data_IF_172796775364
#
_entry.id   IF_172796775364
#
_cell.length_a   1.000
_cell.length_b   1.000
_cell.length_c   1.000
_cell.angle_alpha   90.00
_cell.angle_beta   90.00
_cell.angle_gamma   90.00
#
_symmetry.space_group_name_H-M   'P 1'
#
loop_
_entity.id
_entity.type
_entity.pdbx_description
1 polymer ?
#
# COMPACT_ATOMS: atom_id res chain seq x y z
N UNK A 1 -18.78 -2.73 -32.70
CA UNK A 1 -18.88 -1.47 -30.87
C UNK A 1 -17.42 -0.60 -31.53
N UNK A 2 -18.16 0.43 -31.98
CA UNK A 2 -16.61 1.61 -32.25
C UNK A 2 -16.79 2.60 -30.89
N UNK A 3 -16.10 2.25 -30.28
CA UNK A 3 -15.81 3.64 -28.88
C UNK A 3 -14.56 4.60 -29.94
N UNK A 4 -15.76 5.73 -30.49
CA UNK A 4 -15.40 7.27 -30.30
C UNK A 4 -14.93 7.89 -29.30
N UNK A 5 -15.26 7.16 -28.10
CA UNK A 5 -15.30 8.12 -27.26
C UNK A 5 -14.84 7.83 -25.50
N UNK A 6 -14.28 8.54 -25.09
CA UNK A 6 -13.76 7.93 -23.86
C UNK A 6 -14.75 7.08 -22.99
N UNK A 7 -14.59 5.92 -22.83
CA UNK A 7 -15.44 5.09 -21.66
C UNK A 7 -15.17 5.32 -20.19
N UNK A 8 -16.24 6.04 -19.38
CA UNK A 8 -15.92 6.17 -17.85
C UNK A 8 -16.44 5.64 -17.15
N UNK A 9 -16.73 4.10 -17.58
CA UNK A 9 -17.55 3.48 -17.11
C UNK A 9 -17.30 2.05 -16.78
N UNK A 10 -17.23 1.47 -16.13
CA UNK A 10 -16.61 -0.33 -15.80
C UNK A 10 -17.26 -1.25 -16.77
N UNK A 11 -17.30 -1.88 -17.91
CA UNK A 11 -18.14 -2.78 -19.11
C UNK A 11 -17.26 -3.61 -19.63
N UNK A 12 -17.95 -4.98 -20.41
CA UNK A 12 -17.29 -5.87 -20.87
C UNK A 12 -18.16 -6.30 -21.97
N UNK A 13 -17.82 -6.15 -23.26
CA UNK A 13 -18.52 -6.45 -24.18
C UNK A 13 -17.89 -7.01 -24.91
N UNK A 14 -19.16 -8.14 -25.86
CA UNK A 14 -18.74 -8.93 -26.58
C UNK A 14 -19.28 -8.51 -27.90
N UNK A 15 -18.02 -8.71 -28.91
CA UNK A 15 -18.55 -8.27 -30.58
C UNK A 15 -18.28 -10.03 -30.92
N UNK A 16 -19.17 -10.11 -31.90
CA UNK A 16 -19.25 -11.50 -32.20
C UNK A 16 -18.97 -11.23 -33.98
N UNK A 17 -18.05 -11.77 -34.32
CA UNK A 17 -17.31 -11.62 -36.09
C UNK A 17 -17.96 -12.99 -36.56
N UNK A 18 -18.92 -12.47 -37.41
CA UNK A 18 -19.00 -13.83 -38.42
C UNK A 18 -19.12 -13.63 -39.89
N UNK A 19 -17.59 -14.63 -40.07
CA UNK A 19 -17.51 -14.40 -41.80
C UNK A 19 -18.36 -15.79 -42.20
N UNK A 20 -19.01 -15.32 -43.51
CA UNK A 20 -19.49 -16.47 -44.07
C UNK A 20 -18.94 -16.49 -45.36
N UNK A 21 -18.84 -17.48 -45.91
CA UNK A 21 -18.26 -17.89 -47.77
C UNK A 21 -19.16 -17.90 -48.57
N UNK A 22 -18.86 -17.99 -49.76
CA UNK A 22 -19.82 -17.68 -51.17
C UNK A 22 -20.60 -18.81 -51.22
N UNK A 23 -20.64 -20.15 -50.48
CA UNK A 23 -21.52 -21.30 -50.28
C UNK A 23 -22.35 -20.76 -49.17
N UNK A 24 -22.65 -20.06 -48.46
CA UNK A 24 -23.22 -19.88 -47.11
C UNK A 24 -22.62 -20.00 -45.89
N UNK A 25 -21.34 -20.87 -45.66
CA UNK A 25 -21.04 -21.77 -44.43
C UNK A 25 -20.81 -20.16 -43.44
N UNK A 26 -20.98 -20.06 -42.17
CA UNK A 26 -20.80 -19.21 -41.35
C UNK A 26 -19.61 -19.70 -40.72
N UNK A 27 -19.22 -18.80 -39.92
CA UNK A 27 -17.78 -19.22 -38.78
C UNK A 27 -18.43 -17.75 -38.11
N UNK A 28 -17.94 -18.29 -36.86
CA UNK A 28 -18.28 -17.10 -35.70
C UNK A 28 -16.87 -16.72 -34.68
N UNK A 29 -16.75 -15.87 -34.00
CA UNK A 29 -15.56 -15.78 -33.50
C UNK A 29 -16.21 -14.69 -32.85
N UNK A 30 -16.02 -14.70 -31.63
CA UNK A 30 -16.27 -13.52 -30.53
C UNK A 30 -14.90 -13.08 -30.01
N UNK A 31 -14.66 -11.70 -30.02
CA UNK A 31 -13.88 -10.97 -29.44
C UNK A 31 -14.52 -10.10 -27.96
N UNK A 32 -13.50 -10.15 -27.28
CA UNK A 32 -14.29 -9.45 -25.56
C UNK A 32 -13.47 -8.09 -25.70
N UNK A 33 -14.15 -6.88 -25.61
CA UNK A 33 -13.59 -5.45 -24.82
C UNK A 33 -14.14 -4.98 -23.77
N UNK A 34 -13.00 -5.05 -22.83
CA UNK A 34 -13.25 -4.58 -21.51
C UNK A 34 -12.82 -3.32 -21.46
N UNK A 35 -13.05 -2.23 -20.86
CA UNK A 35 -12.60 -1.14 -20.14
C UNK A 35 -12.90 -1.27 -18.74
N UNK A 36 -11.52 -0.94 -17.97
CA UNK A 36 -11.08 -1.12 -16.60
C UNK A 36 -11.14 0.64 -16.34
N UNK A 37 -11.41 0.93 -15.31
CA UNK A 37 -11.16 1.67 -14.71
C UNK A 37 -10.31 1.12 -13.55
N UNK A 38 -8.89 1.70 -13.53
CA UNK A 38 -8.21 1.02 -12.51
C UNK A 38 -8.75 1.69 -11.01
N UNK A 39 -8.90 1.15 -10.28
CA UNK A 39 -9.58 1.37 -8.92
C UNK A 39 -7.78 2.46 -8.54
N UNK A 40 -7.47 3.36 -8.52
CA UNK A 40 -7.01 4.55 -8.13
C UNK A 40 -6.78 4.49 -6.58
N UNK A 41 -5.73 3.58 -6.31
CA UNK A 41 -5.70 3.21 -5.26
C UNK A 41 -5.68 4.24 -4.30
N UNK A 42 -7.17 4.23 -3.67
CA UNK A 42 -7.36 5.59 -2.85
C UNK A 42 -6.10 5.70 -1.69
N UNK A 43 -5.12 6.37 -1.23
CA UNK A 43 -4.45 6.08 -0.42
C UNK A 43 -4.80 5.59 0.96
N UNK A 44 -3.95 5.15 1.54
CA UNK A 44 -4.39 5.32 3.39
C UNK A 44 -4.46 5.99 3.99
N UNK A 45 -5.10 6.00 4.97
CA UNK A 45 -4.64 6.69 6.72
C UNK A 45 -3.57 6.16 7.69
N UNK A 46 -2.86 6.78 8.31
CA UNK A 46 -2.28 6.51 9.39
C UNK A 46 -2.40 7.24 10.63
N UNK A 47 -3.17 6.64 11.52
CA UNK A 47 -3.78 7.40 12.97
C UNK A 47 -2.67 7.05 13.72
N UNK A 48 -1.72 8.49 14.54
CA UNK A 48 -1.11 8.34 15.23
C UNK A 48 -1.33 7.42 16.75
N UNK A 49 -0.67 7.00 17.34
CA UNK A 49 -1.25 5.94 19.15
C UNK A 49 -1.78 7.11 19.95
N UNK A 50 -1.02 8.48 20.41
CA UNK A 50 -1.41 8.66 21.37
C UNK A 50 -1.39 10.34 20.52
N UNK A 51 -2.36 11.58 21.05
CA UNK A 51 -1.97 13.14 20.71
C UNK A 51 -0.77 13.71 21.68
N UNK A 52 -0.43 14.42 20.93
CA UNK A 52 1.19 15.25 20.45
C UNK A 52 2.37 14.11 20.20
N UNK A 53 2.11 13.21 19.94
CA UNK A 53 3.34 11.51 20.05
C UNK A 53 3.93 12.61 18.67
N UNK A 54 3.81 13.37 18.01
CA UNK A 54 3.89 14.02 16.50
C UNK A 54 4.56 13.08 15.57
N UNK A 55 3.75 11.66 15.67
CA UNK A 55 3.99 10.23 14.19
C UNK A 55 4.35 11.21 13.23
N UNK A 56 4.76 11.02 12.76
CA UNK A 56 5.08 10.83 10.78
C UNK A 56 5.97 12.06 10.83
N UNK A 57 6.23 12.59 11.89
CA UNK A 57 7.94 13.99 11.50
C UNK A 57 8.40 13.44 10.74
N UNK A 58 9.50 11.96 10.49
CA UNK A 58 10.04 11.23 10.20
C UNK A 58 9.18 10.22 9.35
N UNK A 59 9.92 10.02 7.95
CA UNK A 59 9.10 8.35 7.32
C UNK A 59 10.28 7.84 5.98
N UNK A 60 10.49 6.70 6.77
CA UNK A 60 11.08 6.51 5.43
C UNK A 60 10.74 4.68 5.02
N UNK A 61 10.44 4.15 3.49
CA UNK A 61 10.96 3.00 3.51
C UNK A 61 11.60 1.79 4.61
N UNK A 62 11.23 0.95 5.15
CA UNK A 62 11.96 -0.01 5.94
C UNK A 62 12.43 -1.28 5.08
N UNK A 63 12.32 -1.45 3.46
CA UNK A 63 12.24 -2.52 2.81
C UNK A 63 11.31 -3.52 3.83
N UNK A 64 11.14 -5.02 3.11
CA UNK A 64 10.69 -6.11 3.40
C UNK A 64 11.45 -6.69 4.44
N UNK A 65 10.97 -6.14 5.84
CA UNK A 65 11.43 -6.31 6.97
C UNK A 65 11.00 -8.18 7.78
N UNK A 66 9.48 -8.16 6.91
CA UNK A 66 8.96 -9.87 7.75
C UNK A 66 9.10 -10.86 6.27
N UNK A 67 9.63 -10.67 5.47
CA UNK A 67 9.38 -11.47 4.32
C UNK A 67 8.86 -11.95 3.88
N UNK A 68 7.25 -11.09 3.31
CA UNK A 68 6.03 -11.34 2.74
C UNK A 68 5.95 -10.76 1.51
N UNK A 69 6.75 -9.89 0.98
CA UNK A 69 7.31 -9.23 -0.79
C UNK A 69 6.88 -8.32 -0.90
N UNK A 70 6.37 -7.27 0.58
CA UNK A 70 5.56 -6.07 0.51
C UNK A 70 6.62 -5.00 0.87
N UNK A 71 7.10 -4.02 0.50
CA UNK A 71 8.08 -3.35 1.33
C UNK A 71 7.44 -2.42 2.44
N UNK A 72 7.95 -2.66 3.64
CA UNK A 72 7.11 -1.69 5.13
C UNK A 72 7.78 -0.52 4.90
N UNK A 73 7.71 0.22 5.79
CA UNK A 73 7.43 2.00 6.24
C UNK A 73 8.15 1.73 7.98
N UNK A 74 9.11 2.73 7.90
CA UNK A 74 9.46 3.14 9.42
C UNK A 74 9.27 4.11 9.51
N UNK A 75 8.13 5.14 10.63
CA UNK A 75 7.82 6.20 11.14
C UNK A 75 8.09 6.30 12.38
N UNK A 76 8.59 7.84 12.92
CA UNK A 76 9.21 8.32 14.03
C UNK A 76 7.93 9.04 14.68
N UNK A 77 7.56 9.21 15.74
CA UNK A 77 7.11 9.70 16.77
C UNK A 77 7.94 10.39 17.95
N UNK A 78 8.58 11.44 17.57
CA UNK A 78 10.10 11.70 18.66
C UNK A 78 9.38 12.24 20.26
N UNK A 79 8.10 12.78 20.17
CA UNK A 79 7.36 13.26 21.37
C UNK A 79 6.73 12.46 22.24
N UNK A 80 6.93 10.90 21.86
CA UNK A 80 5.95 9.94 22.69
C UNK A 80 6.86 9.78 23.99
N UNK A 81 6.05 9.37 24.71
CA UNK A 81 6.47 8.60 26.23
C UNK A 81 7.58 9.38 26.97
N UNK A 82 7.08 10.61 26.96
CA UNK A 82 7.75 11.87 27.86
C UNK A 82 8.88 11.95 26.97
N UNK A 83 9.37 12.65 25.55
CA UNK A 83 10.26 12.47 24.66
C UNK A 83 11.15 11.32 24.55
N UNK A 84 10.78 10.18 24.97
CA UNK A 84 11.67 8.99 25.35
C UNK A 84 12.08 8.97 23.96
N UNK A 85 9.94 9.05 22.75
CA UNK A 85 10.16 9.07 21.90
C UNK A 85 10.09 7.61 20.96
N UNK A 86 9.28 7.39 19.75
CA UNK A 86 9.30 5.85 19.26
C UNK A 86 9.26 5.49 18.08
N UNK A 87 9.44 4.73 17.71
CA UNK A 87 9.51 4.27 16.13
C UNK A 87 8.84 3.38 15.55
N UNK A 88 8.19 3.04 14.48
CA UNK A 88 7.13 1.99 14.44
C UNK A 88 7.96 1.32 12.95
N UNK A 89 7.88 0.33 13.16
CA UNK A 89 7.95 -0.87 12.28
C UNK A 89 6.85 -1.17 11.53
N UNK A 90 5.97 -0.40 10.42
CA UNK A 90 4.22 -0.74 9.61
C UNK A 90 4.40 -1.94 8.86
N UNK A 91 3.96 -2.72 8.90
CA UNK A 91 3.80 -4.09 7.48
C UNK A 91 2.90 -3.54 6.27
N UNK A 92 3.99 -3.67 5.43
CA UNK A 92 3.14 -3.39 3.82
C UNK A 92 1.85 -4.32 3.67
N UNK A 93 0.59 -3.53 2.81
CA UNK A 93 -0.50 -4.39 2.75
C UNK A 93 -1.13 -4.00 1.52
N UNK A 94 -1.84 -4.77 0.82
CA UNK A 94 -2.10 -4.21 -0.43
C UNK A 94 -3.69 -3.75 -0.59
N UNK A 95 -4.18 -3.67 0.67
CA UNK A 95 -5.47 -3.03 0.80
C UNK A 95 -5.55 -1.70 1.19
N UNK A 96 -6.51 -1.09 1.10
CA UNK A 96 -6.57 0.50 1.29
C UNK A 96 -7.13 0.84 3.02
N UNK A 97 -7.46 -0.50 3.88
CA UNK A 97 -7.62 0.18 5.36
C UNK A 97 -6.19 1.00 6.18
N UNK A 98 -7.29 1.88 7.17
CA UNK A 98 -6.68 2.70 8.06
C UNK A 98 -5.39 1.57 8.27
N UNK A 99 -4.27 2.43 8.81
CA UNK A 99 -3.23 2.19 9.54
C UNK A 99 -3.21 3.12 10.74
N UNK A 100 -3.42 2.21 12.16
CA UNK A 100 -3.29 2.07 13.58
C UNK A 100 -2.26 1.94 13.98
N UNK A 101 -1.58 3.36 14.57
CA UNK A 101 -0.03 3.04 15.24
C UNK A 101 -0.22 2.71 16.92
N UNK A 102 -1.14 2.27 17.21
CA UNK A 102 -1.73 1.88 18.59
C UNK A 102 -1.96 0.06 18.73
N UNK A 103 -2.18 0.18 16.96
CA UNK A 103 -2.32 -2.01 17.03
C UNK A 103 -0.68 -2.15 16.72
N UNK A 104 -0.48 -1.39 16.18
CA UNK A 104 1.42 -1.72 15.84
C UNK A 104 1.74 -1.50 17.10
N UNK A 105 2.04 -0.73 18.45
CA UNK A 105 2.67 -0.94 19.71
C UNK A 105 1.43 -2.43 20.31
N UNK A 106 0.69 -3.00 20.03
CA UNK A 106 0.08 -4.16 20.60
C UNK A 106 0.45 -5.30 19.43
N UNK A 107 1.28 -5.26 18.60
CA UNK A 107 2.31 -6.75 17.77
C UNK A 107 0.97 -6.65 16.49
N UNK A 108 0.25 -5.86 16.01
CA UNK A 108 -0.67 -6.26 15.19
C UNK A 108 -0.36 -4.99 13.90
N UNK A 109 0.33 -6.51 12.25
CA UNK A 109 0.71 -5.18 11.26
C UNK A 109 1.99 -4.83 11.52
N UNK A 110 2.75 -5.09 11.88
CA UNK A 110 4.14 -4.39 12.56
C UNK A 110 4.82 -4.79 13.89
N UNK A 111 5.83 -3.56 14.42
CA UNK A 111 6.40 -3.60 15.78
C UNK A 111 6.84 -2.06 16.32
N UNK A 112 6.78 -2.23 17.51
CA UNK A 112 7.73 -0.67 18.16
C UNK A 112 9.01 -0.46 18.39
N UNK A 113 9.52 0.21 18.32
CA UNK A 113 11.38 0.08 19.06
C UNK A 113 10.94 1.66 19.52
N UNK A 114 10.59 1.36 21.06
CA UNK A 114 10.94 2.54 21.95
C UNK A 114 12.38 3.11 22.49
N UNK A 115 12.22 4.33 22.64
CA UNK A 115 13.33 5.27 23.38
C UNK A 115 13.20 4.50 24.73
N UNK A 116 14.61 4.67 24.98
CA UNK A 116 14.77 3.97 26.47
C UNK A 116 15.04 4.66 27.37
N UNK A 117 14.94 6.15 27.75
CA UNK A 117 14.97 7.23 28.76
C UNK A 117 14.08 8.02 27.67
N UNK A 118 13.46 8.87 29.11
CA UNK A 118 12.83 10.47 28.81
C UNK A 118 14.33 10.92 28.05
N UNK A 119 13.61 11.94 27.52
CA UNK A 119 14.39 13.05 26.53
C UNK A 119 15.29 12.28 25.09
N UNK A 120 15.52 11.43 25.18
CA UNK A 120 16.28 10.29 24.20
C UNK A 120 15.87 10.85 22.59
N UNK A 121 14.37 11.15 22.74
CA UNK A 121 14.23 11.97 20.98
C UNK A 121 14.57 10.58 19.65
N UNK A 122 13.91 9.30 20.35
CA UNK A 122 14.05 8.03 19.55
C UNK A 122 13.04 8.98 18.61
N UNK A 123 13.03 8.27 16.91
CA UNK A 123 12.62 8.36 16.23
C UNK A 123 12.12 9.84 15.28
N UNK A 124 13.19 10.59 16.43
CA UNK A 124 13.53 12.11 15.64
C UNK A 124 13.76 12.48 14.26
N UNK A 125 14.60 11.34 13.31
CA UNK A 125 15.20 10.83 12.26
C UNK A 125 14.88 9.44 12.24
N UNK A 126 13.61 9.12 11.15
CA UNK A 126 14.80 7.57 10.60
C UNK A 126 14.76 7.51 8.99
N UNK A 127 15.46 6.62 8.36
CA UNK A 127 16.41 5.86 7.19
C UNK A 127 16.12 4.80 7.07
N UNK A 128 15.75 3.58 6.04
CA UNK A 128 15.82 2.21 5.27
C UNK A 128 17.89 2.58 5.65
N UNK A 129 18.11 1.38 6.40
CA UNK A 129 19.24 1.08 6.50
C UNK A 129 19.65 0.12 4.76
N UNK A 130 18.46 -0.08 4.22
CA UNK A 130 18.93 -1.37 2.77
C UNK A 130 19.29 -2.99 3.69
N UNK A 131 19.38 -3.80 2.73
CA UNK A 131 20.30 -4.93 3.53
C UNK A 131 21.09 -4.83 4.02
N UNK A 132 20.84 -5.25 5.41
CA UNK A 132 22.14 -5.52 5.76
C UNK A 132 22.84 -6.50 6.48
N UNK A 133 21.69 -7.72 5.92
CA UNK A 133 22.70 -9.19 6.32
C UNK A 133 22.58 -10.05 5.45
N UNK A 134 22.39 -9.53 4.44
CA UNK A 134 22.09 -9.97 2.79
C UNK A 134 21.50 -11.24 2.28
N UNK A 135 20.14 -11.38 2.75
CA UNK A 135 19.17 -11.98 2.68
C UNK A 135 18.27 -11.81 2.00
N UNK A 136 18.22 -10.77 1.23
CA UNK A 136 17.41 -10.13 0.32
C UNK A 136 17.15 -10.73 -1.43
#
# INVERSE_FOLDING_TARGET
>A
VTYKAIQTTVHTDAVTIIATDVAGNATEQTVTVSVRIADIAQGFVMNGENVEDHSGKSVSSAGDVNGDGLDDLIVGAYHAESYAGKSYVVFGKTDGSAVNLSAIALGTGGFVINGENADDWSGYSVSSAGDVNGDG
#
